data_IF_305984889554
#
_entry.id   IF_305984889554
#
_cell.length_a   1.000
_cell.length_b   1.000
_cell.length_c   1.000
_cell.angle_alpha   90.00
_cell.angle_beta   90.00
_cell.angle_gamma   90.00
#
_symmetry.space_group_name_H-M   'P 1'
#
loop_
_entity.id
_entity.type
_entity.pdbx_description
1 polymer ?
#
# COMPACT_ATOMS: atom_id res chain seq x y z
N UNK A 1 -5.09 23.93 27.46
CA UNK A 1 -4.65 23.94 26.39
C UNK A 1 -5.03 22.53 25.52
N UNK A 2 -5.23 22.91 24.43
CA UNK A 2 -6.18 22.64 23.20
C UNK A 2 -6.12 21.16 23.14
N UNK A 3 -6.49 19.89 23.65
CA UNK A 3 -7.00 18.47 22.72
C UNK A 3 -7.16 18.88 21.57
N UNK A 4 -5.94 18.30 20.46
CA UNK A 4 -6.11 18.54 18.84
C UNK A 4 -6.54 16.83 18.80
N UNK A 5 -7.67 16.36 19.14
CA UNK A 5 -7.99 14.73 18.93
C UNK A 5 -9.13 14.75 17.97
N UNK A 6 -8.43 15.92 16.90
CA UNK A 6 -8.77 15.61 15.09
C UNK A 6 -7.92 15.38 14.40
N UNK A 7 -6.77 14.63 14.42
CA UNK A 7 -6.40 13.98 13.34
C UNK A 7 -7.65 12.86 13.33
N UNK A 8 -8.72 13.36 12.32
CA UNK A 8 -9.39 12.14 11.31
C UNK A 8 -8.41 11.08 11.23
N UNK A 9 -8.88 9.95 11.69
CA UNK A 9 -8.12 8.45 11.67
C UNK A 9 -8.78 8.39 9.94
N UNK A 10 -7.37 8.63 9.07
CA UNK A 10 -7.66 8.56 7.97
C UNK A 10 -7.44 7.01 7.31
N UNK A 11 -8.70 6.24 7.59
CA UNK A 11 -8.60 4.68 7.45
C UNK A 11 -8.97 4.88 6.02
N UNK A 12 -8.68 3.84 5.22
CA UNK A 12 -8.80 3.28 3.97
C UNK A 12 -10.02 2.30 4.29
N UNK A 13 -10.98 2.41 2.91
CA UNK A 13 -12.48 1.77 3.51
C UNK A 13 -11.98 0.15 3.29
N UNK A 14 -11.44 -0.22 2.22
CA UNK A 14 -11.14 -1.42 2.05
C UNK A 14 -9.57 -1.92 1.91
N UNK A 15 -9.14 -3.00 2.14
CA UNK A 15 -7.53 -3.29 1.86
C UNK A 15 -7.48 -4.72 1.10
N UNK A 16 -6.93 -4.95 0.43
CA UNK A 16 -6.14 -6.50 0.12
C UNK A 16 -5.24 -6.73 0.56
N UNK A 17 -5.05 -8.00 1.10
CA UNK A 17 -3.87 -8.51 2.26
C UNK A 17 -3.43 -9.87 1.59
N UNK A 18 -2.18 -10.21 2.31
CA UNK A 18 -2.00 -11.72 1.83
C UNK A 18 -2.31 -12.20 2.94
N UNK A 19 -2.84 -13.09 3.26
CA UNK A 19 -3.50 -14.96 3.54
C UNK A 19 -1.82 -15.45 4.19
N UNK A 20 -1.49 -15.08 4.63
CA UNK A 20 0.24 -16.22 4.38
C UNK A 20 0.28 -15.90 6.44
N UNK A 21 0.54 -16.94 7.21
CA UNK A 21 1.34 -16.97 8.12
C UNK A 21 2.43 -17.79 8.62
N UNK A 22 3.52 -17.01 8.97
CA UNK A 22 4.90 -17.38 9.06
C UNK A 22 5.71 -17.10 10.37
N UNK A 23 6.46 -18.02 10.78
CA UNK A 23 7.38 -17.75 12.56
C UNK A 23 8.28 -16.58 11.65
N UNK A 24 8.74 -16.12 10.61
CA UNK A 24 9.61 -15.05 9.67
C UNK A 24 8.75 -13.77 10.18
N UNK A 25 7.58 -13.56 9.46
CA UNK A 25 6.34 -13.04 9.80
C UNK A 25 6.24 -12.14 11.37
N UNK A 26 6.03 -13.51 12.19
CA UNK A 26 6.13 -13.08 13.61
C UNK A 26 7.67 -12.32 14.28
N UNK A 27 8.65 -13.05 13.49
CA UNK A 27 9.70 -12.19 14.48
C UNK A 27 10.04 -10.90 13.60
N UNK A 28 9.62 -10.71 12.75
CA UNK A 28 9.52 -9.42 12.18
C UNK A 28 8.81 -8.30 12.95
N UNK A 29 8.30 -8.70 13.03
CA UNK A 29 6.66 -8.24 13.75
C UNK A 29 7.01 -7.99 15.02
N UNK A 30 7.52 -9.08 15.53
CA UNK A 30 8.08 -8.61 17.28
C UNK A 30 9.31 -7.67 17.22
N UNK A 31 10.35 -7.48 16.38
CA UNK A 31 11.05 -6.44 15.95
C UNK A 31 10.92 -4.99 15.61
N UNK A 32 10.02 -5.12 15.08
CA UNK A 32 9.37 -3.77 14.50
C UNK A 32 9.14 -2.92 15.40
N UNK A 33 9.13 -1.45 15.34
CA UNK A 33 8.56 -0.25 16.45
C UNK A 33 7.38 -0.53 16.60
N UNK A 34 6.45 -0.56 15.86
CA UNK A 34 5.44 -0.53 16.07
C UNK A 34 4.53 -1.90 15.97
N UNK A 35 5.15 -2.85 16.71
CA UNK A 35 4.47 -4.03 16.49
C UNK A 35 3.35 -5.18 15.45
N UNK A 36 3.93 -3.60 14.11
CA UNK A 36 3.26 -4.86 12.65
C UNK A 36 3.91 -4.66 11.92
N UNK A 37 3.63 -5.41 11.10
CA UNK A 37 3.73 -5.58 9.56
C UNK A 37 3.35 -4.46 8.39
N UNK A 38 2.29 -3.43 8.99
CA UNK A 38 1.70 -2.36 8.46
C UNK A 38 1.82 -1.25 9.07
N UNK A 39 1.54 -0.16 8.34
CA UNK A 39 1.85 1.67 8.65
C UNK A 39 0.53 1.58 9.33
N UNK A 40 -0.17 0.83 9.51
CA UNK A 40 -1.78 0.72 10.54
C UNK A 40 -1.36 0.08 12.07
N UNK A 41 -2.49 0.86 13.04
CA UNK A 41 -2.69 -0.19 13.81
C UNK A 41 -3.61 -0.62 14.12
N UNK A 42 -4.21 -0.84 12.87
CA UNK A 42 -5.57 -1.66 13.09
C UNK A 42 -5.28 -3.34 13.88
N UNK A 43 -5.77 -3.50 14.64
CA UNK A 43 -5.54 -5.32 14.80
C UNK A 43 -5.85 -6.35 14.14
N UNK A 44 -6.50 -6.17 12.98
CA UNK A 44 -6.81 -6.94 12.11
C UNK A 44 -5.67 -7.24 11.09
N UNK A 45 -4.81 -6.43 10.82
CA UNK A 45 -3.94 -5.89 10.01
C UNK A 45 -2.23 -6.11 10.43
N UNK A 46 -2.41 -6.34 11.79
CA UNK A 46 -1.01 -6.00 12.30
C UNK A 46 0.01 -7.09 11.73
N UNK A 47 -0.54 -8.36 11.39
CA UNK A 47 0.21 -9.24 10.93
C UNK A 47 -0.02 -10.15 9.36
N UNK A 48 -0.90 -9.13 9.15
CA UNK A 48 -1.13 -9.37 7.58
C UNK A 48 -1.14 -7.96 6.38
N UNK A 49 0.11 -8.42 5.73
CA UNK A 49 0.80 -7.71 5.01
C UNK A 49 -0.39 -6.59 3.91
N UNK A 50 -0.45 -5.57 3.95
CA UNK A 50 -1.55 -5.03 2.60
C UNK A 50 -0.64 -4.63 1.32
N UNK A 51 -1.49 -5.59 0.61
CA UNK A 51 -0.58 -5.58 -0.44
C UNK A 51 -1.49 -4.48 -1.83
N UNK A 52 -2.86 -4.06 -1.61
CA UNK A 52 -2.83 -2.67 -2.32
C UNK A 52 -4.40 -2.67 -1.44
N UNK A 53 -4.71 -1.11 -1.90
CA UNK A 53 -5.76 -0.96 -0.56
C UNK A 53 -6.88 0.03 -1.55
N UNK A 54 -8.11 -0.09 -1.10
CA UNK A 54 -9.16 0.79 -2.40
C UNK A 54 -9.89 1.73 -1.55
N UNK A 55 -9.93 2.95 -1.90
CA UNK A 55 -10.75 4.07 -1.89
C UNK A 55 -12.23 4.31 -2.04
N UNK A 56 -13.30 4.14 -1.61
CA UNK A 56 -14.34 4.88 -2.31
C UNK A 56 -15.27 6.19 -1.58
N UNK A 57 -15.87 6.95 -2.55
CA UNK A 57 -16.61 8.04 -2.97
C UNK A 57 -18.00 7.93 -3.26
N UNK A 58 -18.29 8.97 -2.42
CA UNK A 58 -20.06 8.99 -3.22
C UNK A 58 -19.56 9.89 -4.42
N UNK A 59 -20.56 9.69 -5.16
CA UNK A 59 -20.34 10.53 -6.43
C UNK A 59 -20.81 11.93 -6.17
N UNK A 60 -20.39 12.68 -6.56
CA UNK A 60 -20.04 14.30 -6.44
C UNK A 60 -19.21 15.04 -5.62
N UNK A 61 -18.14 13.99 -4.50
CA UNK A 61 -17.45 14.18 -3.45
C UNK A 61 -15.97 14.62 -4.23
N UNK A 62 -15.42 15.63 -3.83
CA UNK A 62 -13.95 15.84 -3.89
C UNK A 62 -13.30 14.97 -4.17
N UNK A 63 -12.96 14.28 -5.89
CA UNK A 63 -12.20 13.78 -5.97
C UNK A 63 -10.50 13.78 -5.38
N UNK A 64 -10.27 15.18 -5.13
CA UNK A 64 -9.08 15.69 -4.92
C UNK A 64 -8.48 15.41 -3.50
N UNK A 65 -9.36 15.32 -2.88
CA UNK A 65 -9.47 14.45 -1.36
C UNK A 65 -9.30 12.87 -1.25
N UNK A 66 -10.02 12.31 -2.26
CA UNK A 66 -9.73 10.91 -2.36
C UNK A 66 -8.53 10.83 -2.77
N UNK A 67 -8.25 11.61 -3.80
CA UNK A 67 -6.33 11.43 -3.97
C UNK A 67 -5.19 11.42 -2.60
N UNK A 68 -5.64 12.90 -2.01
CA UNK A 68 -4.85 13.16 -0.94
C UNK A 68 -4.98 11.83 0.21
N UNK A 69 -6.17 11.99 0.51
CA UNK A 69 -6.15 10.21 1.29
C UNK A 69 -5.19 9.34 0.80
N UNK A 70 -6.00 8.70 -0.03
CA UNK A 70 -5.09 7.35 -1.14
C UNK A 70 -3.30 7.70 -1.07
N UNK A 71 -2.80 8.97 -1.76
CA UNK A 71 -1.40 9.24 -1.47
C UNK A 71 -0.89 9.01 -0.39
N UNK A 72 -1.17 9.74 0.89
CA UNK A 72 -0.96 9.64 2.10
C UNK A 72 -0.93 8.40 2.83
N UNK A 73 -1.67 7.49 2.56
CA UNK A 73 -1.59 5.86 2.96
C UNK A 73 -0.78 5.13 2.38
N UNK A 74 -0.55 5.42 0.99
CA UNK A 74 0.52 4.73 -0.12
C UNK A 74 2.07 5.21 0.70
N UNK A 75 2.19 6.71 0.95
CA UNK A 75 3.84 7.47 1.50
C UNK A 75 3.87 6.27 2.41
N UNK A 76 2.73 6.37 3.26
CA UNK A 76 2.98 5.78 4.89
C UNK A 76 3.20 4.15 4.67
N UNK A 77 2.86 3.88 3.76
CA UNK A 77 2.95 2.30 3.29
C UNK A 77 3.90 1.67 3.47
N UNK A 78 4.79 2.86 1.94
CA UNK A 78 6.55 2.72 1.74
C UNK A 78 7.76 3.32 2.90
N UNK A 79 7.05 4.24 3.91
CA UNK A 79 7.90 4.35 4.99
C UNK A 79 7.55 3.07 5.85
N UNK A 80 6.64 2.34 6.27
CA UNK A 80 6.72 1.35 6.76
C UNK A 80 7.53 0.13 6.31
N UNK A 81 7.47 0.38 4.77
CA UNK A 81 8.21 -0.92 3.95
C UNK A 81 9.81 -0.93 4.09
N UNK A 82 10.34 0.82 4.32
CA UNK A 82 11.72 1.07 4.51
C UNK A 82 12.11 0.96 5.92
N UNK A 83 11.33 1.15 6.64
CA UNK A 83 11.50 0.42 7.90
C UNK A 83 12.12 -0.65 8.38
N UNK A 84 10.85 -1.73 7.48
CA UNK A 84 11.10 -3.18 7.60
C UNK A 84 12.22 -3.61 7.03
N UNK A 85 12.26 -3.25 5.89
CA UNK A 85 13.75 -3.42 5.10
C UNK A 85 15.11 -2.73 5.95
N UNK A 86 15.27 -2.02 6.09
CA UNK A 86 16.31 -1.67 7.41
C UNK A 86 16.63 -2.60 8.39
N UNK A 87 15.22 -2.87 9.27
CA UNK A 87 15.09 -3.77 10.29
C UNK A 87 16.01 -5.14 9.65
N UNK A 88 15.65 -5.53 8.27
CA UNK A 88 16.05 -6.63 7.77
C UNK A 88 17.81 -6.58 7.99
N UNK A 89 17.85 -5.81 6.97
CA UNK A 89 19.28 -5.81 6.21
C UNK A 89 20.43 -5.42 7.40
N UNK A 90 19.91 -4.77 8.46
CA UNK A 90 20.93 -4.81 9.42
C UNK A 90 22.39 -3.71 9.59
N UNK A 91 22.30 -3.13 8.35
CA UNK A 91 23.30 -2.66 7.24
C UNK A 91 22.92 -0.57 7.88
N UNK A 92 23.55 -0.12 7.65
CA UNK A 92 23.44 1.55 8.23
C UNK A 92 23.20 2.02 6.34
N UNK A 93 21.42 2.65 6.33
CA UNK A 93 21.20 3.12 5.08
C UNK A 93 21.61 4.24 5.36
N UNK A 94 22.37 4.60 4.11
CA UNK A 94 21.91 6.58 3.93
C UNK A 94 21.10 7.30 4.21
N UNK A 95 21.32 8.16 4.66
CA UNK A 95 19.99 9.10 5.13
C UNK A 95 18.95 9.71 3.66
N UNK A 96 18.06 9.73 3.91
CA UNK A 96 17.45 10.29 2.93
C UNK A 96 17.18 9.39 1.97
N UNK A 97 17.46 7.88 1.63
CA UNK A 97 17.63 7.05 0.89
C UNK A 97 16.01 6.16 1.06
N UNK A 98 15.89 5.39 0.13
CA UNK A 98 14.36 4.13 0.71
C UNK A 98 15.20 3.35 0.22
N UNK A 99 15.50 2.50 1.28
CA UNK A 99 15.48 0.84 1.82
C UNK A 99 14.62 0.12 0.83
N UNK A 100 13.50 0.03 0.46
CA UNK A 100 12.19 -0.71 -0.26
C UNK A 100 12.30 -0.37 -1.88
N UNK A 101 12.98 0.69 -2.14
CA UNK A 101 12.90 1.09 -3.39
C UNK A 101 14.36 0.91 -3.97
N UNK A 102 15.80 1.08 -3.25
CA UNK A 102 16.84 0.10 -3.28
C UNK A 102 16.61 -1.24 -3.43
N UNK A 103 16.06 -2.33 -2.64
CA UNK A 103 16.00 -3.47 -2.52
C UNK A 103 14.82 -4.04 -3.73
N UNK A 104 14.72 -3.11 -5.13
CA UNK A 104 13.83 -3.19 -5.91
C UNK A 104 12.06 -3.18 -5.78
N UNK A 105 11.75 -2.78 -4.66
CA UNK A 105 10.29 -2.57 -5.10
C UNK A 105 9.65 -1.35 -5.92
N UNK A 106 9.02 -1.12 -6.98
CA UNK A 106 9.11 -0.47 -7.63
C UNK A 106 7.54 0.63 -7.56
N UNK A 107 6.56 0.43 -6.78
CA UNK A 107 5.41 0.92 -7.17
C UNK A 107 4.70 0.08 -6.06
N UNK A 108 3.94 1.25 -4.84
CA UNK A 108 2.91 0.74 -4.55
C UNK A 108 0.98 1.03 -4.95
N UNK A 109 0.48 -0.38 -5.83
CA UNK A 109 -0.55 0.36 -6.31
C UNK A 109 -1.83 0.57 -5.51
N UNK A 110 -3.21 1.26 -5.79
CA UNK A 110 -4.64 1.74 -5.02
C UNK A 110 -5.46 1.61 -5.92
N UNK A 111 -6.64 1.67 -5.81
CA UNK A 111 -8.12 1.87 -6.21
C UNK A 111 -8.86 3.36 -5.69
N UNK A 112 -9.36 3.81 -6.68
CA UNK A 112 -10.21 4.97 -6.14
C UNK A 112 -11.54 4.62 -6.96
N UNK A 113 -12.47 4.16 -5.95
CA UNK A 113 -13.89 3.84 -6.12
C UNK A 113 -14.96 5.13 -6.45
N UNK A 114 -15.34 6.15 -7.19
CA UNK A 114 -16.32 7.09 -7.25
C UNK A 114 -17.57 7.16 -7.97
N UNK A 115 -18.67 6.67 -7.32
CA UNK A 115 -20.01 6.67 -7.98
C UNK A 115 -19.56 4.77 -8.75
N UNK A 116 -19.91 5.20 -9.53
CA UNK A 116 -19.90 3.98 -10.33
C UNK A 116 -18.24 4.09 -11.45
N UNK A 117 -17.54 5.19 -11.21
CA UNK A 117 -16.65 4.97 -11.78
C UNK A 117 -15.25 4.34 -10.76
N UNK A 118 -14.40 3.51 -11.85
CA UNK A 118 -13.36 3.03 -11.34
C UNK A 118 -11.83 3.57 -11.60
N UNK A 119 -10.57 3.63 -10.90
CA UNK A 119 -10.01 4.11 -10.83
C UNK A 119 -8.09 3.88 -10.47
N UNK A 120 -7.36 3.42 -11.36
CA UNK A 120 -6.21 3.10 -10.79
C UNK A 120 -5.05 4.24 -10.19
N UNK A 121 -4.36 3.97 -8.93
CA UNK A 121 -3.65 5.12 -8.76
C UNK A 121 -2.24 4.55 -8.14
N UNK A 122 -1.32 4.82 -8.22
CA UNK A 122 0.50 4.40 -7.70
C UNK A 122 0.91 5.56 -7.16
N UNK A 123 1.53 4.94 -6.12
CA UNK A 123 3.44 5.61 -5.57
C UNK A 123 4.32 4.70 -6.32
N UNK A 124 5.34 5.39 -7.09
CA UNK A 124 6.62 4.92 -6.69
C UNK A 124 7.50 5.38 -6.26
N UNK A 125 8.63 5.13 -5.54
CA UNK A 125 9.64 5.48 -4.75
C UNK A 125 10.93 5.65 -5.57
N UNK A 126 11.37 6.56 -5.20
CA UNK A 126 13.05 6.36 -6.24
C UNK A 126 13.85 6.14 -4.87
N UNK A 127 14.85 5.32 -4.98
CA UNK A 127 16.15 5.10 -3.61
C UNK A 127 16.28 6.76 -3.35
N UNK A 128 16.38 7.49 -3.60
CA UNK A 128 16.59 8.62 -3.08
C UNK A 128 15.55 9.17 -2.55
N UNK A 129 14.42 8.57 -1.88
CA UNK A 129 12.99 8.92 -1.91
C UNK A 129 11.98 9.87 -2.33
N UNK A 130 12.54 9.77 -3.70
CA UNK A 130 11.43 11.06 -4.06
C UNK A 130 9.97 9.87 -4.74
N UNK A 131 9.07 10.68 -4.07
CA UNK A 131 7.55 9.99 -4.67
C UNK A 131 7.33 10.52 -5.55
N UNK A 132 6.92 9.96 -6.54
CA UNK A 132 6.27 9.90 -7.89
C UNK A 132 4.25 9.47 -7.89
N UNK A 133 3.84 10.35 -7.84
CA UNK A 133 1.81 9.85 -7.79
C UNK A 133 1.69 9.57 -9.30
N UNK A 134 0.91 8.18 -9.50
CA UNK A 134 0.47 8.37 -10.52
C UNK A 134 -1.02 8.48 -10.60
N UNK A 135 -2.04 8.89 -10.91
CA UNK A 135 -3.73 9.21 -10.78
C UNK A 135 -3.62 9.33 -12.15
N UNK A 136 -5.53 9.13 -12.28
CA UNK A 136 -6.12 9.70 -13.06
C UNK A 136 -6.28 8.24 -14.36
N UNK A 137 -5.81 7.12 -13.95
CA UNK A 137 -6.25 6.02 -15.27
C UNK A 137 -7.36 5.44 -14.90
N UNK A 138 -8.05 5.40 -15.72
CA UNK A 138 -9.37 4.86 -15.69
C UNK A 138 -9.89 3.43 -16.11
N UNK A 139 -10.26 2.70 -15.03
CA UNK A 139 -10.45 1.33 -15.28
C UNK A 139 -11.38 0.18 -15.66
N UNK A 140 -12.83 1.46 -15.97
CA UNK A 140 -14.17 0.90 -16.11
C UNK A 140 -15.31 1.29 -15.54
N UNK A 141 -16.27 1.01 -15.42
CA UNK A 141 -17.71 1.43 -14.87
C UNK A 141 -18.55 0.31 -14.09
N UNK A 142 -19.46 0.52 -13.28
CA UNK A 142 -20.27 -0.41 -12.98
C UNK A 142 -21.41 0.00 -13.76
N UNK A 143 -21.46 0.78 -14.93
CA UNK A 143 -22.82 1.15 -15.24
C UNK A 143 -22.99 0.83 -16.72
N UNK A 144 -21.72 -0.17 -16.97
CA UNK A 144 -22.04 -1.26 -18.59
C UNK A 144 -20.74 -2.35 -18.26
N UNK A 145 -21.41 -3.29 -18.93
CA UNK A 145 -20.91 -4.75 -19.45
C UNK A 145 -19.59 -4.61 -19.56
N UNK A 146 -19.09 -3.90 -20.16
CA UNK A 146 -17.39 -3.48 -20.35
C UNK A 146 -16.80 -2.80 -19.79
N UNK A 147 -17.59 -1.79 -18.92
CA UNK A 147 -17.00 -1.12 -17.90
C UNK A 147 -16.63 -2.29 -17.07
N UNK A 148 -17.50 -3.25 -16.15
CA UNK A 148 -17.05 -4.16 -15.13
C UNK A 148 -16.02 -5.34 -15.83
N UNK A 149 -16.05 -5.85 -16.93
CA UNK A 149 -15.00 -6.31 -17.55
C UNK A 149 -13.18 -5.99 -17.46
N UNK A 150 -13.82 -4.48 -17.89
CA UNK A 150 -12.39 -3.77 -17.35
C UNK A 150 -11.99 -3.45 -15.99
N UNK A 151 -12.84 -3.66 -15.34
CA UNK A 151 -12.45 -3.10 -13.52
C UNK A 151 -12.09 -4.68 -13.23
N UNK A 152 -12.83 -5.58 -13.84
CA UNK A 152 -12.49 -7.01 -13.24
C UNK A 152 -11.15 -7.72 -13.62
N UNK A 153 -10.68 -7.22 -14.74
CA UNK A 153 -9.43 -7.76 -15.42
C UNK A 153 -8.16 -7.26 -14.90
N UNK A 154 -8.60 -5.50 -14.68
CA UNK A 154 -7.63 -5.06 -13.68
C UNK A 154 -7.28 -5.40 -12.06
N UNK A 155 -8.36 -5.74 -11.50
CA UNK A 155 -8.13 -6.71 -10.02
C UNK A 155 -7.14 -7.73 -10.42
N UNK A 156 -7.75 -8.54 -11.08
CA UNK A 156 -7.08 -10.12 -11.97
C UNK A 156 -5.60 -9.28 -11.56
N UNK A 157 -5.59 -8.71 -12.72
CA UNK A 157 -3.76 -8.48 -12.66
C UNK A 157 -2.83 -7.70 -11.70
N UNK A 158 -3.48 -6.83 -10.87
CA UNK A 158 -2.80 -6.76 -9.51
C UNK A 158 -3.17 -7.58 -8.80
N UNK A 159 -4.21 -8.76 -8.72
CA UNK A 159 -3.94 -10.50 -8.05
C UNK A 159 -2.46 -10.93 -8.20
N UNK A 160 -2.60 -10.93 -9.67
CA UNK A 160 -1.15 -11.55 -10.46
C UNK A 160 0.10 -11.00 -10.03
N UNK A 161 0.35 -9.51 -10.24
CA UNK A 161 1.45 -8.97 -9.58
C UNK A 161 1.73 -9.05 -8.07
N UNK A 162 1.08 -8.98 -7.41
CA UNK A 162 0.72 -9.73 -6.10
C UNK A 162 1.76 -11.04 -5.94
N UNK A 163 1.34 -11.60 -6.69
CA UNK A 163 2.15 -13.46 -6.37
C UNK A 163 3.29 -13.48 -6.72
N UNK A 164 3.53 -12.77 -8.24
CA UNK A 164 4.35 -12.81 -9.13
C UNK A 164 5.56 -11.66 -8.78
N UNK A 165 5.21 -10.55 -8.31
CA UNK A 165 6.32 -9.63 -7.98
C UNK A 165 6.32 -8.63 -6.38
N UNK A 166 5.24 -8.47 -6.00
CA UNK A 166 5.19 -7.87 -4.53
C UNK A 166 5.45 -8.85 -3.69
N UNK A 167 4.55 -10.09 -3.15
CA UNK A 167 5.23 -10.69 -2.50
C UNK A 167 6.35 -11.63 -2.38
N UNK A 168 6.79 -12.23 -3.43
CA UNK A 168 8.31 -12.60 -3.66
C UNK A 168 9.55 -11.34 -2.95
N UNK A 169 9.21 -10.42 -3.56
CA UNK A 169 9.92 -8.93 -2.91
C UNK A 169 10.18 -8.85 -2.06
N UNK A 170 8.24 -9.08 -1.37
CA UNK A 170 8.80 -9.05 0.34
C UNK A 170 9.35 -9.86 1.42
N UNK A 171 8.99 -11.57 0.93
CA UNK A 171 9.65 -12.55 1.27
C UNK A 171 11.35 -12.22 1.35
N UNK A 172 11.68 -11.62 0.14
CA UNK A 172 13.55 -11.84 -0.27
C UNK A 172 13.79 -10.61 1.10
N UNK A 173 13.13 -9.16 0.90
CA UNK A 173 13.91 -8.34 1.42
C UNK A 173 13.52 -7.84 2.97
N UNK A 174 12.43 -8.83 2.99
CA UNK A 174 12.16 -8.39 4.59
C UNK A 174 12.28 -9.80 5.23
N UNK A 175 11.64 -10.94 4.88
CA UNK A 175 11.30 -11.83 5.77
C UNK A 175 12.85 -12.55 5.42
N UNK A 176 13.77 -12.36 4.90
CA UNK A 176 15.24 -13.38 4.69
C UNK A 176 14.85 -14.65 3.85
N UNK A 177 13.81 -15.00 2.90
CA UNK A 177 13.07 -16.01 2.81
C UNK A 177 13.55 -15.97 0.84
N UNK A 178 14.26 -16.85 0.37
CA UNK A 178 14.48 -17.29 -1.37
C UNK A 178 13.41 -17.37 -1.81
#
# INVERSE_FOLDING_TARGET
>A
RKDNSAQHNRKIDICVHVNETSPQLDRVILASRTGSINHTSYAGLLRRPIRFSIETKTTGHDWSNAVYQIASWLIAQWDALDDLVELSVGQRIPPGSSPAAAFGLEFLPSVIIQGHEWWFVAVSRTSSNKNVFWTKVYIGSTTSTQGVYGITAVIQLLGHWVTTDYWPWFKSAILNQA
#
